data_IF_523407202587
#
_entry.id   IF_523407202587
#
_cell.length_a   1.000
_cell.length_b   1.000
_cell.length_c   1.000
_cell.angle_alpha   90.00
_cell.angle_beta   90.00
_cell.angle_gamma   90.00
#
_symmetry.space_group_name_H-M   'P 1'
#
loop_
_entity.id
_entity.type
_entity.pdbx_description
1 polymer ?
#
# COMPACT_ATOMS: atom_id res chain seq x y z
N UNK A 1 7.95 13.76 1.08
CA UNK A 1 7.14 14.79 2.39
C UNK A 1 8.13 14.22 3.36
N UNK A 2 8.19 13.41 3.71
CA UNK A 2 9.39 13.45 5.19
C UNK A 2 10.74 13.62 4.61
N UNK A 3 11.38 13.80 3.49
CA UNK A 3 12.51 13.72 3.23
C UNK A 3 12.83 15.57 3.52
N UNK A 4 12.21 16.09 2.81
CA UNK A 4 11.73 17.47 2.62
C UNK A 4 12.13 18.16 4.07
N UNK A 5 10.70 17.53 4.88
CA UNK A 5 10.70 17.68 6.45
C UNK A 5 12.19 17.49 7.45
N UNK A 6 12.41 16.69 7.03
CA UNK A 6 13.69 16.80 7.53
C UNK A 6 14.98 17.24 7.32
N UNK A 7 15.26 17.53 6.07
CA UNK A 7 16.31 18.41 5.68
C UNK A 7 15.98 19.65 5.85
N UNK A 8 14.29 20.43 6.27
CA UNK A 8 14.24 21.38 6.61
C UNK A 8 14.53 21.69 8.05
N UNK A 9 14.50 20.60 9.20
CA UNK A 9 14.75 20.48 10.38
C UNK A 9 16.15 20.68 10.71
N UNK A 10 17.11 19.90 9.51
CA UNK A 10 18.21 19.91 9.51
C UNK A 10 18.63 21.28 9.43
N UNK A 11 18.72 22.22 8.58
CA UNK A 11 18.82 23.52 8.70
C UNK A 11 18.51 24.49 9.88
N UNK A 12 17.99 24.62 11.08
CA UNK A 12 17.58 25.23 11.83
C UNK A 12 18.59 24.88 12.60
N UNK A 13 19.74 25.19 12.83
CA UNK A 13 20.85 24.64 13.33
C UNK A 13 21.27 24.77 15.28
N UNK A 14 20.32 26.00 16.18
CA UNK A 14 20.74 26.80 17.23
C UNK A 14 20.05 26.41 18.31
N UNK A 15 18.49 26.27 17.69
CA UNK A 15 17.34 26.06 18.77
C UNK A 15 16.92 24.53 19.89
N UNK A 16 16.31 24.70 20.58
CA UNK A 16 15.99 23.41 21.17
C UNK A 16 15.04 22.86 20.27
N UNK A 17 14.88 21.14 19.88
CA UNK A 17 14.35 20.40 19.04
C UNK A 17 12.56 20.93 19.06
N UNK A 18 12.26 21.10 20.12
CA UNK A 18 10.70 21.55 20.36
C UNK A 18 10.22 22.92 19.70
N UNK A 19 11.71 23.82 19.66
CA UNK A 19 11.55 25.57 19.53
C UNK A 19 11.49 24.94 17.55
N UNK A 20 12.53 23.92 17.28
CA UNK A 20 13.03 23.86 15.73
C UNK A 20 11.20 23.28 15.03
N UNK A 21 11.18 22.21 15.53
CA UNK A 21 9.90 21.32 15.33
C UNK A 21 8.38 22.84 15.39
N UNK A 22 8.01 23.39 16.20
CA UNK A 22 6.99 24.27 16.26
C UNK A 22 7.65 25.84 14.81
N UNK A 23 8.83 26.11 15.29
CA UNK A 23 9.09 27.43 13.73
C UNK A 23 8.68 26.44 12.29
N UNK A 24 9.18 25.76 12.15
CA UNK A 24 8.84 24.40 11.03
C UNK A 24 7.47 24.29 11.09
N UNK A 25 6.26 24.07 11.68
CA UNK A 25 5.25 23.56 11.63
C UNK A 25 4.52 25.31 11.80
N UNK A 26 4.85 26.41 11.69
CA UNK A 26 4.41 27.68 11.75
C UNK A 26 4.44 28.29 10.35
N UNK A 27 5.59 28.15 9.96
CA UNK A 27 6.21 28.57 8.86
C UNK A 27 5.80 27.61 7.43
N UNK A 28 5.53 26.22 7.80
CA UNK A 28 4.87 25.41 6.78
C UNK A 28 3.25 25.38 6.57
N UNK A 29 2.44 25.63 7.79
CA UNK A 29 0.79 25.74 7.52
C UNK A 29 0.66 27.50 7.39
N UNK A 30 1.75 28.13 7.86
CA UNK A 30 1.37 29.70 7.02
C UNK A 30 1.86 30.02 5.73
N UNK A 31 2.54 29.50 5.21
CA UNK A 31 2.57 29.15 3.56
C UNK A 31 1.71 28.08 2.80
N UNK A 32 1.10 27.05 3.50
CA UNK A 32 0.26 25.97 2.62
C UNK A 32 -1.29 26.44 2.61
N UNK A 33 -1.44 27.10 3.61
CA UNK A 33 -2.97 27.35 4.13
C UNK A 33 -3.30 28.64 3.34
N UNK A 34 -4.10 29.00 2.16
CA UNK A 34 -4.83 29.98 2.18
C UNK A 34 -5.91 30.17 2.74
N UNK A 35 -6.15 29.43 3.97
CA UNK A 35 -7.54 29.35 5.36
C UNK A 35 -6.95 29.45 5.84
N UNK A 36 -7.48 29.76 7.15
CA UNK A 36 -7.12 29.64 8.60
C UNK A 36 -7.06 27.83 9.33
N UNK A 37 -5.92 27.78 9.89
CA UNK A 37 -6.18 26.35 10.72
C UNK A 37 -6.80 25.93 11.59
N UNK A 38 -8.31 27.01 11.80
CA UNK A 38 -9.27 26.62 12.49
C UNK A 38 -10.29 25.97 11.65
N UNK A 39 -10.14 26.64 9.96
CA UNK A 39 -11.00 26.18 9.26
C UNK A 39 -10.85 24.64 8.48
N UNK A 40 -9.20 24.53 8.50
CA UNK A 40 -9.29 22.91 8.17
C UNK A 40 -10.00 21.88 9.47
N UNK A 41 -9.40 22.01 10.52
CA UNK A 41 -9.98 21.38 11.51
C UNK A 41 -11.72 21.12 11.43
N UNK A 42 -12.51 22.29 11.15
CA UNK A 42 -14.13 22.28 10.61
C UNK A 42 -14.29 21.28 9.40
N UNK A 43 -13.32 21.94 8.34
CA UNK A 43 -13.70 21.14 6.78
C UNK A 43 -13.69 19.49 6.86
N UNK A 44 -12.27 19.29 7.85
CA UNK A 44 -11.71 17.90 7.89
C UNK A 44 -12.75 17.42 9.08
N UNK A 45 -13.90 17.94 9.60
CA UNK A 45 -14.86 17.02 10.32
C UNK A 45 -16.45 16.93 9.76
N UNK A 46 -16.15 18.48 8.76
CA UNK A 46 -17.12 17.92 7.26
C UNK A 46 -17.41 17.28 6.45
N UNK A 47 -16.18 16.92 6.04
CA UNK A 47 -15.80 15.94 5.53
C UNK A 47 -16.04 14.17 5.73
N UNK A 48 -15.74 14.42 6.97
CA UNK A 48 -16.32 12.95 7.75
C UNK A 48 -17.25 12.19 8.21
N UNK A 49 -18.19 13.93 8.05
CA UNK A 49 -19.52 13.51 8.27
C UNK A 49 -20.49 13.04 6.41
N UNK A 50 -20.08 14.24 5.49
CA UNK A 50 -20.46 14.31 4.39
C UNK A 50 -19.49 13.34 3.49
N UNK A 51 -19.76 11.84 3.57
CA UNK A 51 -19.17 10.62 3.30
C UNK A 51 -18.72 11.04 1.81
N UNK A 52 -17.06 11.49 1.38
CA UNK A 52 -16.61 10.94 0.48
C UNK A 52 -17.37 11.26 -0.98
N UNK A 53 -17.63 11.87 -1.69
CA UNK A 53 -18.06 11.39 -3.33
C UNK A 53 -17.22 10.49 -4.02
N UNK A 54 -18.23 9.32 -4.61
CA UNK A 54 -17.42 8.21 -5.46
C UNK A 54 -16.99 8.77 -6.57
N UNK A 55 -15.62 8.90 -6.54
CA UNK A 55 -15.30 9.11 -8.37
C UNK A 55 -15.25 7.69 -8.60
N UNK A 56 -16.22 7.70 -9.71
CA UNK A 56 -16.54 6.56 -10.58
C UNK A 56 -15.49 6.59 -11.27
N UNK A 57 -14.73 5.43 -11.92
CA UNK A 57 -13.99 4.72 -13.06
C UNK A 57 -12.64 4.78 -12.80
N UNK A 58 -12.22 3.73 -11.67
CA UNK A 58 -11.14 3.27 -11.85
C UNK A 58 -11.40 1.24 -12.02
N UNK A 59 -10.16 0.81 -12.96
CA UNK A 59 -11.04 -1.15 -12.94
C UNK A 59 -10.92 -1.72 -11.81
N UNK A 60 -12.21 -2.10 -11.22
CA UNK A 60 -12.46 -3.10 -10.24
C UNK A 60 -12.33 -4.32 -10.85
N UNK A 61 -11.30 -4.84 -10.00
CA UNK A 61 -11.32 -6.04 -9.96
C UNK A 61 -12.57 -7.17 -9.05
N UNK A 62 -13.26 -8.40 -10.38
CA UNK A 62 -14.13 -9.06 -9.48
C UNK A 62 -13.64 -9.47 -8.33
N UNK A 63 -14.83 -10.07 -7.85
CA UNK A 63 -14.29 -10.40 -6.60
C UNK A 63 -14.34 -12.18 -7.00
N UNK A 64 -13.77 -12.42 -5.67
CA UNK A 64 -13.17 -14.30 -6.36
C UNK A 64 -12.24 -14.10 -7.29
N UNK A 65 -11.27 -12.89 -7.56
CA UNK A 65 -10.49 -12.80 -8.62
C UNK A 65 -9.14 -13.68 -8.21
N UNK A 66 -8.42 -14.66 -8.81
CA UNK A 66 -7.45 -14.93 -8.45
C UNK A 66 -5.97 -13.88 -8.55
N UNK A 67 -5.22 -13.44 -7.58
CA UNK A 67 -4.33 -12.47 -7.75
C UNK A 67 -3.15 -12.80 -6.96
N UNK A 68 -2.05 -12.00 -7.14
CA UNK A 68 -0.58 -11.82 -6.62
C UNK A 68 -1.00 -10.42 -5.57
N UNK A 69 -1.09 -10.61 -4.29
CA UNK A 69 -0.60 -9.87 -3.28
C UNK A 69 0.57 -9.85 -3.10
N UNK A 70 1.48 -8.41 -2.62
CA UNK A 70 2.74 -8.27 -2.17
C UNK A 70 2.76 -8.53 -0.67
N UNK A 71 4.17 -9.20 -0.51
CA UNK A 71 4.13 -9.91 0.52
C UNK A 71 5.44 -9.20 1.20
N UNK A 72 5.10 -8.62 2.83
CA UNK A 72 6.52 -7.67 3.23
C UNK A 72 7.28 -9.00 4.35
N UNK A 73 6.90 -10.09 4.47
CA UNK A 73 7.84 -11.29 5.34
C UNK A 73 8.80 -11.62 4.33
N UNK A 74 10.02 -12.56 5.09
CA UNK A 74 11.08 -12.61 4.50
C UNK A 74 10.82 -13.72 3.46
N UNK A 75 11.43 -13.85 2.28
CA UNK A 75 10.27 -15.11 1.09
C UNK A 75 9.85 -14.35 -0.14
N UNK A 76 9.13 -14.95 -0.86
CA UNK A 76 8.26 -14.78 -2.23
C UNK A 76 7.80 -13.49 -2.00
N UNK A 77 8.19 -12.49 -2.89
CA UNK A 77 7.83 -11.22 -2.76
C UNK A 77 6.53 -11.04 -2.93
N UNK A 78 5.92 -12.00 -3.66
CA UNK A 78 4.67 -12.06 -4.46
C UNK A 78 3.87 -13.33 -3.70
N UNK A 79 2.61 -13.24 -3.09
CA UNK A 79 1.87 -14.57 -2.50
C UNK A 79 0.24 -14.68 -3.27
N UNK A 80 0.14 -15.79 -3.52
CA UNK A 80 -1.42 -15.82 -4.30
C UNK A 80 -2.88 -15.66 -3.42
N UNK A 81 -3.62 -15.28 -3.82
CA UNK A 81 -4.64 -14.31 -2.86
C UNK A 81 -5.98 -14.18 -3.62
N UNK A 82 -6.92 -14.28 -2.93
CA UNK A 82 -8.49 -13.64 -3.80
C UNK A 82 -9.17 -12.59 -3.65
N UNK A 83 -9.54 -11.93 -4.04
CA UNK A 83 -10.08 -10.73 -4.00
C UNK A 83 -11.62 -11.24 -3.24
N UNK A 84 -11.64 -10.90 -1.79
CA UNK A 84 -12.97 -10.66 -1.12
C UNK A 84 -13.99 -9.55 -1.60
N UNK A 85 -13.58 -8.22 -1.60
CA UNK A 85 -14.37 -7.38 -1.91
C UNK A 85 -13.59 -6.25 -2.08
N UNK A 86 -14.01 -5.32 -3.09
CA UNK A 86 -13.40 -3.81 -3.05
C UNK A 86 -14.33 -2.94 -1.94
N UNK A 87 -13.11 -2.42 -0.81
CA UNK A 87 -13.39 -1.56 0.24
C UNK A 87 -13.59 -0.30 0.30
N UNK A 88 -12.54 0.35 -1.11
CA UNK A 88 -12.40 1.82 -1.65
C UNK A 88 -12.07 2.09 -2.97
N UNK A 89 -12.09 2.81 -3.68
CA UNK A 89 -11.58 2.61 -5.29
C UNK A 89 -10.15 2.39 -5.75
N UNK A 90 -9.49 2.29 -4.34
CA UNK A 90 -7.94 1.76 -4.76
C UNK A 90 -8.03 0.90 -3.80
N UNK A 91 -8.53 0.35 -3.11
CA UNK A 91 -8.28 -0.42 -1.81
C UNK A 91 -9.07 -1.82 -1.62
N UNK A 92 -8.47 -2.95 -1.65
CA UNK A 92 -9.49 -3.99 -1.88
C UNK A 92 -9.06 -5.26 -0.74
N UNK A 93 -9.95 -5.84 -0.18
CA UNK A 93 -9.84 -7.10 0.97
C UNK A 93 -9.29 -8.23 0.13
N UNK A 94 -8.37 -8.63 0.40
CA UNK A 94 -7.86 -9.71 -0.26
C UNK A 94 -7.32 -10.82 0.87
N UNK A 95 -8.39 -12.35 0.65
CA UNK A 95 -7.87 -13.50 1.53
C UNK A 95 -6.54 -14.51 1.12
N UNK A 96 -5.63 -14.54 1.23
CA UNK A 96 -4.69 -15.59 1.43
C UNK A 96 -5.10 -17.00 1.00
N UNK A 97 -4.15 -18.64 1.40
CA UNK A 97 -4.23 -19.41 1.25
C UNK A 97 -4.55 -19.88 2.90
N UNK A 98 -4.20 -19.42 3.80
CA UNK A 98 -4.05 -19.77 4.93
C UNK A 98 -5.12 -19.42 5.34
N UNK A 99 -6.15 -18.67 5.07
CA UNK A 99 -7.82 -18.27 5.12
C UNK A 99 -7.51 -16.60 5.96
N UNK A 100 -6.17 -16.16 6.18
CA UNK A 100 -6.27 -14.75 6.63
C UNK A 100 -6.63 -13.37 5.66
N UNK A 101 -7.13 -12.57 5.98
CA UNK A 101 -7.54 -11.75 5.15
C UNK A 101 -7.04 -10.56 5.30
N UNK A 102 -7.04 -9.23 4.75
CA UNK A 102 -6.25 -7.71 4.88
C UNK A 102 -6.14 -7.01 3.85
N UNK A 103 -6.28 -5.72 4.02
CA UNK A 103 -6.25 -4.81 3.04
C UNK A 103 -5.05 -4.71 2.09
N UNK A 104 -5.34 -4.47 1.00
CA UNK A 104 -4.34 -3.98 -0.21
C UNK A 104 -5.10 -3.36 -1.20
N UNK A 105 -3.64 -2.47 -1.59
CA UNK A 105 -3.94 -1.09 -2.43
C UNK A 105 -3.76 -1.77 -3.92
N UNK A 106 -4.55 -1.62 -5.14
CA UNK A 106 -4.08 -1.72 -6.45
C UNK A 106 -2.53 -1.97 -6.57
N UNK A 107 -2.21 -1.33 -6.55
CA UNK A 107 -0.48 -1.19 -7.02
C UNK A 107 0.08 -2.44 -6.32
N UNK A 108 0.11 -2.98 -4.89
CA UNK A 108 0.24 -3.91 -4.34
C UNK A 108 -0.50 -5.32 -4.89
N UNK A 109 -1.07 -5.32 -5.49
CA UNK A 109 -1.67 -6.48 -6.85
C UNK A 109 -1.24 -6.31 -8.19
N UNK A 110 -0.76 -7.84 -8.17
CA UNK A 110 -0.55 -7.91 -9.75
C UNK A 110 -1.90 -9.09 -10.47
N UNK A 111 -2.14 -8.85 -11.53
CA UNK A 111 -2.95 -9.54 -12.18
C UNK A 111 -2.32 -10.95 -13.04
N UNK A 112 -3.81 -11.85 -12.75
CA UNK A 112 -3.95 -13.12 -13.22
C UNK A 112 -2.73 -14.48 -13.20
N UNK A 113 -3.09 -14.90 -12.02
CA UNK A 113 -3.12 -16.55 -11.43
C UNK A 113 -3.60 -17.75 -12.62
N UNK A 114 -3.39 -17.53 -13.70
CA UNK A 114 -3.50 -19.08 -14.42
C UNK A 114 -3.87 -20.17 -13.83
N UNK A 115 -3.83 -21.21 -13.49
CA UNK A 115 -3.80 -22.79 -13.19
C UNK A 115 -2.53 -22.71 -13.61
N UNK A 116 -1.94 -22.71 -14.49
CA UNK A 116 -0.66 -23.16 -15.24
C UNK A 116 0.57 -22.77 -14.84
N UNK A 117 0.32 -21.91 -13.36
CA UNK A 117 1.32 -20.96 -13.04
C UNK A 117 1.63 -21.76 -11.80
N UNK A 118 0.69 -22.43 -11.31
CA UNK A 118 1.05 -23.91 -9.87
C UNK A 118 2.21 -24.47 -10.47
N UNK A 119 2.47 -24.99 -11.63
CA UNK A 119 3.34 -26.17 -11.84
C UNK A 119 5.01 -25.42 -12.22
N UNK A 120 5.17 -24.25 -12.25
CA UNK A 120 5.94 -23.75 -11.94
C UNK A 120 6.93 -23.61 -11.21
N UNK A 121 6.27 -23.38 -10.18
CA UNK A 121 7.32 -22.74 -8.50
C UNK A 121 7.17 -23.80 -7.92
N UNK A 122 6.79 -25.01 -8.49
CA UNK A 122 7.31 -26.22 -7.14
C UNK A 122 9.16 -26.52 -7.71
N UNK A 123 9.80 -26.91 -6.73
CA UNK A 123 11.29 -27.38 -6.91
C UNK A 123 11.95 -28.45 -7.88
N UNK A 124 12.01 -28.41 -8.77
CA UNK A 124 12.46 -29.25 -9.99
C UNK A 124 13.12 -30.18 -8.95
N UNK A 125 12.87 -31.20 -8.42
CA UNK A 125 13.39 -32.19 -7.79
C UNK A 125 14.49 -33.63 -8.90
N UNK A 126 15.42 -33.22 -8.58
CA UNK A 126 16.61 -33.77 -9.44
C UNK A 126 15.98 -35.05 -9.84
N UNK A 127 16.18 -35.60 -10.70
CA UNK A 127 16.08 -36.71 -11.46
C UNK A 127 17.23 -36.80 -12.50
N UNK A 128 18.62 -36.48 -12.18
CA UNK A 128 19.64 -36.78 -12.88
C UNK A 128 19.30 -38.72 -13.25
N UNK A 129 19.20 -38.84 -14.43
CA UNK A 129 18.98 -40.27 -15.26
C UNK A 129 20.49 -40.84 -14.75
N UNK A 130 20.45 -42.24 -14.13
CA UNK A 130 21.39 -43.03 -14.10
C UNK A 130 20.70 -44.26 -14.89
N UNK A 131 21.27 -44.03 -16.35
CA UNK A 131 21.59 -45.77 -16.86
C UNK A 131 22.48 -45.06 -18.19
N UNK A 132 23.30 -46.28 -18.51
CA UNK A 132 24.03 -46.70 -20.01
C UNK A 132 25.56 -45.79 -19.37
N UNK A 133 26.61 -46.73 -19.31
CA UNK A 133 27.64 -46.75 -19.51
C UNK A 133 27.65 -48.70 -19.96
N UNK A 134 28.43 -49.13 -20.94
CA UNK A 134 28.56 -50.14 -21.64
C UNK A 134 30.12 -50.75 -20.87
#
# INVERSE_FOLDING_TARGET
MIRVTKDALRKIIHESWKQRLANFLFSRFAHQLKKSPTELIIQRRQNRLNGGEKTKDKQSLPADDLIFARNYAPGSKWRPASVVMSTRPVSYKVKSTNDQSWNQQLHQLRGRFTLENLEADLPKKQQSNIFDVQ
#
